data_IF_479712898536
#
_entry.id   IF_479712898536
#
_cell.length_a   1.000
_cell.length_b   1.000
_cell.length_c   1.000
_cell.angle_alpha   90.00
_cell.angle_beta   90.00
_cell.angle_gamma   90.00
#
_symmetry.space_group_name_H-M   'P 1'
#
loop_
_entity.id
_entity.type
_entity.pdbx_description
1 polymer ?
#
# COMPACT_ATOMS: atom_id res chain seq x y z
N UNK A 1 16.28 4.89 -13.99
CA UNK A 1 16.20 6.42 -13.74
C UNK A 1 14.47 6.40 -13.36
N UNK A 2 14.37 6.92 -12.08
CA UNK A 2 13.43 6.88 -11.33
C UNK A 2 12.04 8.02 -11.35
N UNK A 3 10.96 7.68 -11.71
CA UNK A 3 9.97 8.15 -11.67
C UNK A 3 9.19 9.24 -10.58
N UNK A 4 10.41 9.60 -10.25
CA UNK A 4 9.51 9.72 -8.26
C UNK A 4 9.45 11.41 -7.99
N UNK A 5 10.27 12.15 -8.68
CA UNK A 5 10.54 13.53 -8.53
C UNK A 5 9.47 14.52 -8.42
N UNK A 6 7.84 13.81 -9.26
CA UNK A 6 6.97 15.01 -9.45
C UNK A 6 5.78 15.37 -8.48
N UNK A 7 5.90 14.85 -7.57
CA UNK A 7 4.60 14.94 -5.94
C UNK A 7 5.09 16.29 -4.93
N UNK A 8 5.95 17.02 -5.50
CA UNK A 8 6.45 18.19 -4.33
C UNK A 8 6.04 19.27 -4.95
N UNK A 9 5.37 19.64 -5.67
CA UNK A 9 4.51 20.98 -6.33
C UNK A 9 3.87 21.60 -5.82
N UNK A 10 2.58 20.85 -5.04
CA UNK A 10 1.19 21.48 -4.86
C UNK A 10 0.46 21.60 -3.80
N UNK A 11 1.97 21.93 -2.29
CA UNK A 11 1.96 22.37 -1.06
C UNK A 11 2.27 23.94 -0.61
N UNK A 12 2.46 24.63 -2.05
CA UNK A 12 3.57 25.54 -1.49
C UNK A 12 2.59 26.84 -2.06
N UNK A 13 1.47 27.24 -2.17
CA UNK A 13 0.57 28.06 -2.64
C UNK A 13 -0.48 28.12 -2.10
N UNK A 14 -0.85 27.90 -0.22
CA UNK A 14 -1.97 28.86 0.15
C UNK A 14 -1.69 29.91 0.95
N UNK A 15 -0.38 30.41 1.38
CA UNK A 15 -0.19 31.31 2.10
C UNK A 15 -0.11 32.83 1.84
N UNK A 16 -0.84 33.72 1.16
CA UNK A 16 -0.43 34.78 1.04
C UNK A 16 -1.38 35.94 0.50
N UNK A 17 -2.87 35.72 1.22
CA UNK A 17 -4.07 37.04 0.74
C UNK A 17 -4.43 37.39 2.19
N UNK A 18 -3.42 37.71 2.91
CA UNK A 18 -4.09 38.59 4.15
C UNK A 18 -3.95 40.06 3.21
N UNK A 19 -5.67 39.92 3.33
CA UNK A 19 -6.25 41.45 2.54
C UNK A 19 -5.97 42.42 3.97
N UNK A 20 -5.39 43.10 4.49
CA UNK A 20 -5.27 44.06 5.17
C UNK A 20 -6.77 45.07 4.69
N UNK A 21 -7.74 44.69 5.38
CA UNK A 21 -8.86 45.74 5.53
C UNK A 21 -8.68 46.84 6.71
N UNK A 22 -8.35 48.04 5.73
CA UNK A 22 -7.90 48.82 6.90
C UNK A 22 -9.42 49.51 6.86
N UNK A 23 -10.05 49.11 8.04
CA UNK A 23 -11.16 50.33 8.60
C UNK A 23 -11.28 51.68 8.18
N UNK A 24 -11.87 52.05 7.14
CA UNK A 24 -12.36 53.61 6.85
C UNK A 24 -12.43 54.36 7.54
N UNK A 25 -11.85 55.24 8.39
CA UNK A 25 -12.43 56.22 8.51
C UNK A 25 -13.38 56.89 9.33
N UNK A 26 -12.28 56.72 10.86
CA UNK A 26 -13.62 57.20 11.89
C UNK A 26 -14.60 58.92 11.40
N UNK A 27 -15.70 58.53 12.16
CA UNK A 27 -16.76 60.08 12.75
C UNK A 27 -17.40 60.09 11.45
N UNK A 28 -18.77 59.32 11.10
CA UNK A 28 -19.64 60.34 11.18
C UNK A 28 -21.07 60.21 12.32
N UNK A 29 -20.60 61.02 13.04
CA UNK A 29 -21.25 61.16 14.65
C UNK A 29 -22.62 61.49 13.89
N UNK A 30 -23.95 60.70 13.22
CA UNK A 30 -24.97 60.70 12.85
C UNK A 30 -25.92 61.38 13.65
N UNK A 31 -26.29 63.07 13.19
CA UNK A 31 -26.99 63.97 14.02
C UNK A 31 -28.43 63.51 12.60
N UNK A 32 -29.19 63.19 13.66
CA UNK A 32 -30.33 62.79 13.31
C UNK A 32 -31.43 64.02 13.96
N UNK A 33 -32.70 63.94 12.98
CA UNK A 33 -33.78 64.93 13.20
C UNK A 33 -35.24 64.15 12.95
N UNK A 34 -35.66 64.00 14.22
CA UNK A 34 -36.98 63.59 14.31
C UNK A 34 -37.92 64.72 13.94
N UNK A 35 -38.85 64.87 13.55
CA UNK A 35 -39.92 65.62 13.36
C UNK A 35 -41.64 65.26 14.18
N UNK A 36 -41.96 65.93 14.71
CA UNK A 36 -43.40 65.58 14.97
C UNK A 36 -44.72 65.48 14.31
N UNK A 37 -45.13 64.62 13.80
CA UNK A 37 -46.42 64.43 12.61
C UNK A 37 -47.04 66.03 12.62
N UNK A 38 -47.74 66.40 11.82
CA UNK A 38 -48.45 67.13 11.76
C UNK A 38 -50.11 66.77 12.41
N UNK A 39 -50.75 67.41 13.29
CA UNK A 39 -51.41 67.34 14.03
C UNK A 39 -51.92 65.90 14.87
N UNK A 40 -50.59 65.75 15.63
CA UNK A 40 -49.64 64.63 16.37
C UNK A 40 -50.80 64.73 17.64
N UNK A 41 -51.46 65.66 18.13
CA UNK A 41 -51.78 66.46 19.01
C UNK A 41 -53.31 65.99 19.25
N UNK A 42 -53.75 64.85 18.46
CA UNK A 42 -55.03 64.47 18.30
C UNK A 42 -54.30 63.09 18.01
N UNK A 43 -55.23 61.85 18.76
CA UNK A 43 -54.93 60.70 18.35
C UNK A 43 -54.95 60.28 16.82
N UNK A 44 -54.53 59.31 16.53
CA UNK A 44 -54.82 59.08 14.82
C UNK A 44 -53.53 58.57 14.29
N UNK A 45 -52.41 59.67 14.22
CA UNK A 45 -50.82 58.84 13.79
C UNK A 45 -50.39 58.17 14.36
N UNK A 46 -50.14 57.07 15.27
CA UNK A 46 -50.13 55.61 15.37
C UNK A 46 -50.07 54.35 14.88
N UNK A 47 -51.49 54.87 13.64
CA UNK A 47 -51.93 53.88 13.00
C UNK A 47 -51.45 54.24 11.57
N UNK A 48 -50.65 55.30 11.30
CA UNK A 48 -49.94 55.81 10.21
C UNK A 48 -48.57 54.72 10.12
N UNK A 49 -48.20 54.48 8.63
CA UNK A 49 -46.50 54.24 8.48
C UNK A 49 -45.56 54.90 9.01
N UNK A 50 -45.61 55.73 8.63
CA UNK A 50 -44.56 56.73 9.57
C UNK A 50 -44.56 57.53 11.13
N UNK A 51 -45.97 57.06 11.57
CA UNK A 51 -45.98 57.40 13.04
C UNK A 51 -45.93 58.57 13.50
N UNK A 52 -46.04 59.03 14.65
CA UNK A 52 -46.32 60.59 15.69
C UNK A 52 -44.98 60.69 15.34
N UNK A 53 -44.08 60.34 15.54
CA UNK A 53 -42.49 60.74 15.60
C UNK A 53 -41.99 60.34 14.26
N UNK A 54 -40.94 60.93 13.37
CA UNK A 54 -40.65 60.75 12.01
C UNK A 54 -39.37 61.11 11.93
N UNK A 55 -38.34 60.42 11.64
CA UNK A 55 -38.92 58.87 11.62
C UNK A 55 -38.54 58.20 13.13
N UNK A 56 -39.65 56.84 12.84
CA UNK A 56 -39.24 56.34 14.11
C UNK A 56 -39.10 54.79 13.84
N UNK A 57 -38.67 53.63 14.14
CA UNK A 57 -37.06 54.25 15.13
C UNK A 57 -36.22 55.16 14.15
N UNK A 58 -35.34 55.96 14.94
CA UNK A 58 -34.42 56.41 14.30
C UNK A 58 -32.85 56.05 14.33
N UNK A 59 -31.84 55.84 13.39
CA UNK A 59 -30.51 54.69 14.42
C UNK A 59 -29.49 55.90 14.06
N UNK A 60 -28.48 55.80 15.17
CA UNK A 60 -27.41 56.55 15.39
C UNK A 60 -26.17 56.26 15.96
N UNK A 61 -24.99 56.77 15.58
CA UNK A 61 -23.72 56.11 16.68
C UNK A 61 -23.92 56.47 17.86
N UNK A 62 -23.18 55.60 18.85
CA UNK A 62 -22.95 55.95 19.85
C UNK A 62 -21.76 57.35 19.76
N UNK A 63 -22.46 58.67 20.68
CA UNK A 63 -21.96 60.22 20.74
C UNK A 63 -22.70 60.56 19.89
N UNK A 64 -23.51 60.18 18.91
CA UNK A 64 -24.71 60.83 18.01
C UNK A 64 -25.91 61.60 18.92
N UNK A 65 -26.32 62.73 18.40
CA UNK A 65 -27.40 63.73 18.43
C UNK A 65 -28.64 63.52 17.68
N UNK A 66 -29.55 63.27 18.22
CA UNK A 66 -31.06 63.55 18.28
C UNK A 66 -31.57 64.85 18.54
N UNK A 67 -32.23 65.43 17.07
CA UNK A 67 -32.84 66.97 17.36
C UNK A 67 -34.20 66.16 17.09
N UNK A 68 -35.08 66.48 18.06
CA UNK A 68 -36.58 66.61 17.82
C UNK A 68 -36.98 67.86 17.41
N UNK A 69 -37.78 68.25 16.51
CA UNK A 69 -38.42 69.63 16.27
C UNK A 69 -39.95 68.92 16.48
N UNK A 70 -40.67 70.28 16.88
CA UNK A 70 -42.14 69.93 17.02
C UNK A 70 -42.64 70.81 15.33
N UNK A 71 -42.95 70.17 14.83
CA UNK A 71 -43.79 71.05 13.67
C UNK A 71 -45.08 70.88 13.33
N UNK A 72 -45.58 70.39 15.05
CA UNK A 72 -47.34 70.55 14.70
C UNK A 72 -47.16 71.70 15.28
N UNK A 73 -48.62 72.30 15.63
CA UNK A 73 -49.79 73.32 16.18
C UNK A 73 -48.99 73.18 17.67
N UNK A 74 -49.57 72.35 18.40
CA UNK A 74 -49.25 71.95 19.68
C UNK A 74 -48.42 72.13 20.31
N UNK A 75 -48.38 71.93 21.57
CA UNK A 75 -46.60 71.77 22.32
C UNK A 75 -46.66 70.22 22.96
N UNK A 76 -45.50 69.46 22.40
CA UNK A 76 -45.11 68.37 22.59
C UNK A 76 -44.29 68.49 23.60
N UNK A 77 -44.08 66.84 23.94
CA UNK A 77 -42.39 66.81 24.62
C UNK A 77 -41.81 65.47 23.72
N UNK A 78 -40.54 64.84 23.75
CA UNK A 78 -39.56 63.85 23.37
C UNK A 78 -39.47 63.54 24.84
N UNK A 79 -39.54 62.69 25.96
CA UNK A 79 -39.50 62.12 27.28
C UNK A 79 -39.03 60.63 27.19
N UNK A 80 -37.68 60.15 27.35
CA UNK A 80 -37.59 58.66 27.39
C UNK A 80 -38.34 57.78 28.06
N UNK A 81 -38.53 56.63 27.99
CA UNK A 81 -39.24 55.69 28.61
C UNK A 81 -40.76 55.28 27.91
N UNK A 82 -41.79 54.94 28.34
CA UNK A 82 -43.23 54.95 27.83
C UNK A 82 -43.93 55.50 28.22
N UNK A 83 -45.63 55.18 27.79
CA UNK A 83 -46.52 56.06 28.17
C UNK A 83 -47.46 54.79 29.39
N UNK A 84 -46.58 53.81 29.37
CA UNK A 84 -47.54 52.55 30.13
C UNK A 84 -46.28 52.69 31.47
N UNK A 85 -45.11 52.89 31.63
CA UNK A 85 -44.20 52.80 32.69
C UNK A 85 -43.68 53.95 32.94
N UNK A 86 -44.14 55.48 32.55
CA UNK A 86 -43.60 56.81 33.13
C UNK A 86 -42.26 56.86 32.22
N UNK A 87 -41.62 58.16 32.98
CA UNK A 87 -40.55 58.36 32.06
C UNK A 87 -38.82 57.75 32.54
N UNK A 88 -38.00 57.24 31.96
CA UNK A 88 -37.35 56.49 32.25
C UNK A 88 -36.31 57.22 33.06
N UNK A 89 -36.27 58.68 32.87
CA UNK A 89 -34.69 59.63 33.77
C UNK A 89 -34.35 59.58 32.55
N UNK A 90 -33.96 58.88 31.38
CA UNK A 90 -32.46 59.16 30.54
C UNK A 90 -32.54 60.51 30.23
N UNK A 91 -33.87 60.80 29.62
CA UNK A 91 -33.89 62.39 29.11
C UNK A 91 -35.29 62.74 28.80
N UNK A 92 -35.49 63.84 29.01
CA UNK A 92 -36.64 65.09 28.66
C UNK A 92 -36.55 65.91 28.35
N UNK A 93 -37.27 66.80 27.00
CA UNK A 93 -37.11 67.85 26.58
C UNK A 93 -37.85 69.23 27.17
N UNK A 94 -38.88 68.67 28.11
CA UNK A 94 -39.88 69.40 28.78
C UNK A 94 -41.06 69.16 27.68
N UNK A 95 -41.48 70.72 27.73
CA UNK A 95 -42.43 71.34 26.58
C UNK A 95 -41.62 72.09 25.50
N UNK A 96 -41.82 71.09 24.19
CA UNK A 96 -41.29 71.89 22.81
C UNK A 96 -42.20 72.58 22.20
N UNK A 97 -42.01 73.65 22.51
CA UNK A 97 -43.15 74.34 21.83
C UNK A 97 -43.65 74.60 20.35
N UNK A 98 -44.21 74.90 19.68
CA UNK A 98 -44.88 74.60 17.98
C UNK A 98 -43.50 75.99 17.57
N UNK A 99 -42.67 74.93 16.30
CA UNK A 99 -41.46 75.61 15.61
C UNK A 99 -40.19 75.78 16.26
N UNK A 100 -40.64 74.78 17.72
CA UNK A 100 -38.73 74.62 18.34
C UNK A 100 -38.37 73.57 18.68
N UNK A 101 -37.42 73.21 19.15
CA UNK A 101 -36.32 71.88 18.80
C UNK A 101 -35.49 71.81 20.38
N UNK A 102 -35.47 70.70 20.40
CA UNK A 102 -34.76 70.24 21.65
C UNK A 102 -33.76 69.11 21.08
N UNK A 103 -32.56 68.79 21.40
CA UNK A 103 -31.34 67.85 21.12
C UNK A 103 -30.96 67.14 22.22
N UNK A 104 -30.51 66.00 22.25
CA UNK A 104 -30.34 65.17 23.17
C UNK A 104 -29.07 64.15 22.59
N UNK A 105 -27.97 63.76 23.11
CA UNK A 105 -26.19 63.02 22.70
C UNK A 105 -26.96 61.50 23.54
N UNK A 106 -26.26 61.42 22.66
CA UNK A 106 -26.46 59.52 23.14
C UNK A 106 -25.11 59.12 23.11
N UNK A 107 -24.59 58.93 24.71
CA UNK A 107 -23.12 58.19 24.98
C UNK A 107 -23.33 56.69 25.35
N UNK A 108 -24.13 56.13 24.95
CA UNK A 108 -24.09 54.36 25.49
C UNK A 108 -25.06 53.96 24.08
N UNK A 109 -24.76 52.72 23.46
CA UNK A 109 -25.22 51.98 22.44
C UNK A 109 -26.44 51.27 23.36
N UNK A 110 -27.63 51.39 22.61
CA UNK A 110 -28.57 50.36 23.26
C UNK A 110 -30.05 51.31 22.33
N UNK A 111 -31.37 50.58 22.66
CA UNK A 111 -32.44 50.80 22.45
C UNK A 111 -33.12 51.86 23.34
N UNK A 112 -33.72 53.33 23.06
CA UNK A 112 -33.95 53.84 24.06
C UNK A 112 -35.41 54.01 23.50
N UNK A 113 -36.13 53.81 24.10
CA UNK A 113 -37.94 54.24 23.53
C UNK A 113 -38.35 55.14 24.46
N UNK A 114 -38.69 56.22 24.12
CA UNK A 114 -39.36 57.26 23.97
C UNK A 114 -40.81 57.92 23.93
N UNK A 115 -41.29 58.94 24.95
CA UNK A 115 -43.12 59.04 24.29
C UNK A 115 -43.33 60.93 24.33
N UNK A 116 -44.91 61.18 24.56
CA UNK A 116 -44.99 62.28 24.35
C UNK A 116 -45.62 62.59 25.78
N UNK A 117 -45.15 63.28 26.62
CA UNK A 117 -46.10 62.67 28.51
C UNK A 117 -47.62 63.89 28.19
N UNK A 118 -47.92 64.34 27.24
CA UNK A 118 -48.96 65.21 26.89
C UNK A 118 -49.90 64.60 26.33
N UNK A 119 -49.44 64.03 24.80
CA UNK A 119 -49.82 62.87 24.35
C UNK A 119 -49.36 61.60 24.45
N UNK A 120 -50.13 60.60 24.83
CA UNK A 120 -49.55 59.38 24.98
C UNK A 120 -49.38 58.91 24.17
N UNK A 121 -49.91 58.80 22.92
CA UNK A 121 -50.42 57.90 21.98
C UNK A 121 -48.95 58.10 21.38
N UNK A 122 -48.44 59.42 21.78
CA UNK A 122 -47.05 59.29 20.53
C UNK A 122 -45.60 58.11 21.38
N UNK A 123 -45.68 57.30 20.60
CA UNK A 123 -44.40 56.79 20.98
C UNK A 123 -43.38 56.99 20.14
N UNK A 124 -41.69 56.59 20.34
CA UNK A 124 -40.88 56.65 19.36
C UNK A 124 -39.56 56.10 19.91
N UNK A 125 -38.80 55.69 19.15
CA UNK A 125 -37.27 54.80 19.51
C UNK A 125 -36.26 55.42 19.19
N UNK A 126 -35.24 55.21 19.70
CA UNK A 126 -33.71 55.70 19.31
C UNK A 126 -32.71 54.30 19.43
N UNK A 127 -32.34 54.31 18.35
CA UNK A 127 -31.67 53.27 18.57
C UNK A 127 -29.87 53.61 18.04
N UNK A 128 -28.83 53.03 18.94
CA UNK A 128 -27.78 53.75 19.28
C UNK A 128 -26.78 52.59 19.22
N UNK A 129 -26.09 52.75 17.89
CA UNK A 129 -25.27 51.36 17.59
C UNK A 129 -24.06 51.93 17.57
N UNK A 130 -23.12 50.80 18.21
CA UNK A 130 -21.64 50.78 18.48
C UNK A 130 -21.04 49.89 16.90
N UNK A 131 -20.44 50.92 16.15
CA UNK A 131 -20.20 50.28 15.17
C UNK A 131 -18.36 49.90 15.66
N UNK A 132 -17.82 50.37 16.58
CA UNK A 132 -16.64 49.76 16.90
C UNK A 132 -16.42 48.43 17.58
N UNK A 133 -17.49 48.60 18.50
CA UNK A 133 -17.85 47.32 19.47
C UNK A 133 -17.94 45.51 18.18
N UNK A 134 -18.75 46.20 17.13
CA UNK A 134 -19.37 45.84 16.28
C UNK A 134 -18.04 44.70 15.41
N UNK A 135 -17.20 45.65 14.70
CA UNK A 135 -16.17 45.36 14.12
C UNK A 135 -14.94 44.67 14.98
N UNK A 136 -14.96 45.26 16.34
CA UNK A 136 -14.13 44.56 16.98
C UNK A 136 -14.55 42.95 17.11
N UNK A 137 -15.71 42.36 17.58
CA UNK A 137 -16.37 41.27 17.16
C UNK A 137 -16.07 40.63 16.15
N UNK A 138 -16.40 40.86 15.25
CA UNK A 138 -15.85 40.37 14.05
C UNK A 138 -14.65 40.32 13.46
N UNK A 139 -13.57 40.89 13.50
CA UNK A 139 -12.20 40.92 14.05
C UNK A 139 -11.96 39.56 14.64
N UNK A 140 -12.25 39.52 16.03
CA UNK A 140 -11.91 38.39 16.87
C UNK A 140 -12.62 37.24 16.43
N UNK A 141 -14.00 37.05 15.68
CA UNK A 141 -14.04 35.84 15.03
C UNK A 141 -13.90 35.65 13.89
N UNK A 142 -13.17 36.59 13.39
CA UNK A 142 -12.04 36.10 12.03
C UNK A 142 -11.22 35.60 12.28
N UNK A 143 -10.51 36.34 13.61
CA UNK A 143 -9.28 35.71 13.94
C UNK A 143 -8.92 34.48 14.70
N UNK A 144 -10.30 34.05 15.11
CA UNK A 144 -10.40 32.63 15.86
C UNK A 144 -10.75 31.54 15.09
N UNK A 145 -11.69 31.77 13.64
CA UNK A 145 -11.22 30.94 12.61
C UNK A 145 -10.58 30.61 11.96
N UNK A 146 -9.69 31.78 11.73
CA UNK A 146 -8.33 31.68 11.22
C UNK A 146 -7.63 30.64 11.87
N UNK A 147 -7.06 31.14 13.21
CA UNK A 147 -6.50 30.27 13.97
C UNK A 147 -6.78 28.37 14.21
N UNK A 148 -8.35 28.37 14.14
CA UNK A 148 -8.89 27.28 14.35
C UNK A 148 -8.66 26.49 12.54
N UNK A 149 -8.84 27.09 11.39
CA UNK A 149 -8.38 26.36 10.18
C UNK A 149 -6.39 26.01 10.19
N UNK A 150 -5.74 27.27 10.84
CA UNK A 150 -4.46 26.61 11.11
C UNK A 150 -4.23 25.60 11.97
N UNK A 151 -4.78 25.42 12.88
CA UNK A 151 -4.67 23.77 13.88
C UNK A 151 -5.11 23.23 13.02
N UNK A 152 -6.30 23.06 12.39
CA UNK A 152 -6.64 21.98 11.11
C UNK A 152 -5.65 21.61 10.28
N UNK A 153 -5.10 22.40 9.84
CA UNK A 153 -4.44 22.33 8.89
C UNK A 153 -2.55 21.33 9.05
N UNK A 154 -2.13 22.27 10.22
CA UNK A 154 -1.30 21.20 11.40
C UNK A 154 -1.82 19.93 11.26
N UNK A 155 -2.78 19.76 11.79
CA UNK A 155 -3.12 18.16 12.22
C UNK A 155 -3.02 17.16 10.64
N UNK A 156 -4.10 17.89 9.69
CA UNK A 156 -3.52 17.15 8.87
C UNK A 156 -2.19 16.57 8.01
N UNK A 157 -1.21 17.75 8.44
CA UNK A 157 0.17 17.49 7.91
C UNK A 157 0.88 16.48 8.81
N UNK A 158 0.47 16.59 10.26
CA UNK A 158 1.19 15.59 11.02
C UNK A 158 0.59 14.32 10.63
N UNK A 159 -0.60 13.98 10.30
CA UNK A 159 -1.13 12.63 9.66
C UNK A 159 -0.96 12.42 8.70
N UNK A 160 -0.58 12.95 7.64
CA UNK A 160 0.14 12.68 6.44
C UNK A 160 1.11 12.02 6.49
N UNK A 161 2.13 12.87 7.56
CA UNK A 161 3.43 12.38 8.18
C UNK A 161 3.50 11.18 8.79
N UNK A 162 2.63 11.18 8.90
CA UNK A 162 2.99 9.69 10.35
C UNK A 162 2.11 8.62 9.27
N UNK A 163 1.44 8.11 8.40
CA UNK A 163 1.03 7.57 7.31
C UNK A 163 2.28 7.43 6.16
N UNK A 164 2.63 8.54 5.71
CA UNK A 164 3.87 8.22 5.42
C UNK A 164 5.22 7.06 6.14
N UNK A 165 5.30 7.46 7.19
CA UNK A 165 6.45 6.98 8.08
C UNK A 165 5.87 5.43 8.48
N UNK A 166 4.38 5.22 8.58
CA UNK A 166 3.82 3.41 8.82
C UNK A 166 4.21 3.39 7.18
N UNK A 167 4.07 3.36 5.91
CA UNK A 167 4.40 3.01 4.67
C UNK A 167 5.64 2.80 4.58
N UNK A 168 6.66 3.62 4.69
CA UNK A 168 8.05 3.40 4.67
C UNK A 168 8.19 2.15 5.75
N UNK A 169 7.81 2.14 7.04
CA UNK A 169 8.45 0.88 7.71
C UNK A 169 7.86 -0.37 6.56
N UNK A 170 6.41 -0.36 6.77
CA UNK A 170 5.93 -1.72 6.03
C UNK A 170 6.85 -1.94 4.90
N UNK A 171 7.70 -1.31 3.87
CA UNK A 171 7.88 -1.02 2.48
C UNK A 171 9.48 -1.87 3.45
N UNK A 172 10.20 -1.46 4.29
CA UNK A 172 11.38 -1.81 5.03
C UNK A 172 11.16 -3.50 5.70
N UNK A 173 10.26 -4.03 5.92
CA UNK A 173 9.32 -5.08 6.61
C UNK A 173 9.28 -6.07 5.63
N UNK A 174 8.80 -5.48 4.28
CA UNK A 174 8.81 -6.53 2.61
C UNK A 174 9.94 -6.89 2.36
N UNK A 175 10.78 -5.89 2.00
CA UNK A 175 12.27 -5.88 1.68
C UNK A 175 13.09 -7.06 2.73
N UNK A 176 13.11 -6.82 3.85
CA UNK A 176 13.54 -8.12 4.82
C UNK A 176 13.04 -9.31 4.78
N UNK A 177 11.53 -9.42 4.44
CA UNK A 177 10.98 -10.61 3.95
C UNK A 177 11.74 -11.39 3.21
N UNK A 178 11.49 -10.41 1.65
CA UNK A 178 12.19 -11.07 0.48
C UNK A 178 13.77 -11.29 0.88
N UNK A 179 14.89 -10.95 0.99
CA UNK A 179 15.96 -11.33 1.43
C UNK A 179 16.27 -12.81 2.52
N UNK A 180 15.30 -13.16 3.34
CA UNK A 180 14.86 -14.04 4.34
C UNK A 180 14.84 -15.41 3.04
N UNK A 181 13.79 -14.53 1.87
CA UNK A 181 13.06 -16.13 1.36
C UNK A 181 14.23 -16.11 0.01
N UNK A 182 15.03 -14.95 -0.54
CA UNK A 182 16.16 -15.69 -1.29
C UNK A 182 17.33 -16.24 -0.52
N UNK A 183 17.51 -16.07 0.70
CA UNK A 183 18.74 -16.49 1.65
C UNK A 183 18.34 -18.22 1.81
N UNK A 184 16.78 -18.59 1.84
CA UNK A 184 15.94 -20.11 2.05
C UNK A 184 16.18 -20.53 0.59
N UNK A 185 16.38 -19.82 -0.90
CA UNK A 185 16.43 -20.60 -1.83
C UNK A 185 17.87 -20.99 -2.07
N UNK A 186 18.38 -20.12 -1.82
CA UNK A 186 20.29 -20.02 -1.91
C UNK A 186 20.64 -21.50 -1.16
N UNK A 187 20.38 -21.43 0.14
CA UNK A 187 20.25 -22.83 0.87
C UNK A 187 19.98 -24.07 -0.03
N UNK A 188 18.78 -24.18 -0.30
CA UNK A 188 17.91 -25.17 -0.63
C UNK A 188 18.43 -25.42 -2.15
N UNK A 189 19.15 -24.56 -2.77
CA UNK A 189 20.10 -24.99 -4.13
C UNK A 189 21.46 -25.64 -3.69
N UNK A 190 21.92 -24.75 -3.10
CA UNK A 190 23.21 -25.78 -2.39
C UNK A 190 23.25 -26.82 -2.00
N UNK A 191 22.24 -27.60 -0.87
CA UNK A 191 21.42 -28.63 -0.89
C UNK A 191 21.51 -29.28 -1.73
N UNK A 192 20.75 -29.02 -3.05
CA UNK A 192 20.84 -29.86 -4.05
C UNK A 192 22.02 -30.17 -4.61
N UNK A 193 22.63 -29.32 -4.55
CA UNK A 193 24.09 -29.04 -5.70
C UNK A 193 24.99 -30.79 -4.45
N UNK A 194 24.90 -30.15 -3.60
CA UNK A 194 25.74 -31.14 -2.54
C UNK A 194 24.92 -32.69 -2.62
N UNK A 195 23.74 -32.85 -2.84
CA UNK A 195 23.36 -34.08 -3.38
C UNK A 195 23.69 -34.54 -4.33
N UNK A 196 23.60 -34.33 -5.64
CA UNK A 196 23.81 -34.35 -7.28
C UNK A 196 25.43 -34.54 -7.09
N UNK A 197 26.12 -33.98 -6.40
CA UNK A 197 27.77 -33.86 -6.51
C UNK A 197 28.29 -35.40 -5.04
N UNK A 198 27.29 -35.23 -4.56
CA UNK A 198 27.26 -37.00 -4.01
C UNK A 198 27.24 -38.11 -4.47
N UNK A 199 25.85 -37.95 -5.02
CA UNK A 199 25.41 -38.95 -6.28
C UNK A 199 26.56 -39.31 -7.56
N UNK A 200 27.01 -38.22 -7.69
CA UNK A 200 28.66 -38.18 -8.98
C UNK A 200 29.33 -38.98 -8.24
N UNK A 201 29.80 -38.42 -7.13
CA UNK A 201 31.23 -39.50 -6.34
C UNK A 201 30.75 -40.61 -6.05
N UNK A 202 29.66 -41.45 -5.81
CA UNK A 202 28.76 -42.34 -5.51
C UNK A 202 28.84 -43.45 -6.83
N UNK A 203 28.98 -42.60 -7.42
CA UNK A 203 29.13 -43.40 -8.97
C UNK A 203 30.29 -43.76 -9.40
N UNK A 204 31.37 -42.66 -8.92
CA UNK A 204 32.11 -43.10 -9.65
C UNK A 204 33.33 -43.82 -8.71
N UNK A 205 32.48 -44.20 -7.22
CA UNK A 205 32.74 -45.15 -6.54
C UNK A 205 32.80 -46.54 -6.78
N UNK A 206 31.14 -46.82 -7.23
CA UNK A 206 30.72 -47.94 -7.90
C UNK A 206 31.56 -48.51 -9.22
N UNK A 207 31.89 -47.12 -9.57
CA UNK A 207 32.70 -47.88 -11.04
C UNK A 207 34.16 -48.31 -10.84
N UNK A 208 34.86 -47.50 -9.55
CA UNK A 208 35.75 -48.10 -9.15
C UNK A 208 36.10 -49.42 -8.34
N UNK A 209 35.07 -49.79 -7.80
CA UNK A 209 34.95 -51.27 -6.90
C UNK A 209 34.01 -51.91 -8.00
N UNK A 210 34.00 -51.88 -9.32
CA UNK A 210 32.89 -52.94 -9.81
C UNK A 210 33.67 -52.93 -11.84
N UNK A 211 34.82 -53.43 -11.67
CA UNK A 211 35.61 -53.72 -13.33
C UNK A 211 34.75 -54.10 -13.80
N UNK A 212 35.00 -53.72 -14.95
CA UNK A 212 34.41 -54.63 -16.27
C UNK A 212 34.64 -56.15 -16.25
N UNK A 213 33.56 -56.96 -15.67
CA UNK A 213 34.32 -58.17 -15.94
C UNK A 213 34.36 -58.98 -17.16
N UNK A 214 35.47 -60.00 -17.37
CA UNK A 214 35.70 -60.71 -18.11
C UNK A 214 35.33 -61.76 -18.39
N UNK A 215 34.18 -62.44 -18.79
CA UNK A 215 33.30 -63.50 -19.19
C UNK A 215 34.11 -64.26 -20.40
N UNK A 216 34.93 -64.15 -20.89
CA UNK A 216 35.80 -64.95 -22.08
C UNK A 216 35.79 -66.18 -21.52
N UNK A 217 36.35 -66.48 -20.12
CA UNK A 217 37.03 -68.27 -19.57
C UNK A 217 35.09 -68.52 -19.13
N UNK A 218 34.30 -67.80 -18.87
CA UNK A 218 32.97 -68.06 -18.36
C UNK A 218 32.12 -68.50 -18.70
N UNK A 219 31.78 -67.59 -19.59
CA UNK A 219 29.89 -67.90 -20.44
C UNK A 219 30.54 -68.87 -21.67
N UNK A 220 29.71 -69.64 -21.89
CA UNK A 220 29.91 -71.14 -23.09
C UNK A 220 29.69 -70.43 -24.37
N UNK A 221 30.63 -70.50 -25.34
CA UNK A 221 30.24 -70.06 -26.58
C UNK A 221 30.87 -70.31 -27.78
N UNK A 222 30.42 -70.59 -28.83
CA UNK A 222 31.29 -71.08 -30.34
C UNK A 222 31.30 -70.25 -31.19
N UNK A 223 32.27 -70.10 -32.36
CA UNK A 223 32.26 -68.95 -33.42
C UNK A 223 32.81 -69.95 -34.04
N UNK A 224 31.87 -69.94 -35.59
CA UNK A 224 32.34 -70.72 -36.83
C UNK A 224 33.60 -69.96 -37.69
N UNK A 225 34.24 -69.27 -37.57
CA UNK A 225 35.18 -69.06 -38.07
C UNK A 225 35.86 -66.76 -37.39
N UNK A 226 37.10 -66.97 -37.45
CA UNK A 226 38.20 -66.55 -36.51
C UNK A 226 38.09 -66.77 -34.91
N UNK A 227 38.05 -65.68 -34.10
CA UNK A 227 38.41 -66.06 -32.52
C UNK A 227 37.75 -64.68 -31.97
N UNK A 228 37.16 -65.01 -30.68
CA UNK A 228 36.68 -64.37 -29.56
C UNK A 228 37.96 -63.50 -28.68
N UNK A 229 38.51 -62.84 -28.81
CA UNK A 229 39.18 -62.53 -28.04
C UNK A 229 39.38 -61.61 -26.44
N UNK A 230 38.17 -60.99 -26.37
CA UNK A 230 37.28 -60.84 -25.43
C UNK A 230 35.99 -60.34 -24.65
N UNK A 231 34.88 -61.06 -23.90
CA UNK A 231 33.90 -60.75 -23.72
C UNK A 231 33.74 -60.14 -22.61
N UNK A 232 33.73 -58.73 -22.27
CA UNK A 232 33.52 -57.79 -21.32
C UNK A 232 32.38 -57.08 -21.04
N UNK A 233 31.94 -57.37 -19.62
CA UNK A 233 30.89 -56.28 -19.42
C UNK A 233 31.09 -54.81 -18.98
N UNK A 234 29.89 -54.57 -19.48
CA UNK A 234 29.56 -53.05 -19.17
C UNK A 234 28.39 -52.75 -18.62
N UNK A 235 28.47 -52.71 -17.15
CA UNK A 235 27.22 -52.42 -16.05
C UNK A 235 26.46 -50.73 -16.14
N UNK A 236 27.65 -49.69 -16.90
CA UNK A 236 26.93 -48.25 -16.60
C UNK A 236 25.66 -48.40 -17.64
N UNK A 237 26.14 -49.57 -19.52
CA UNK A 237 25.29 -49.75 -20.00
C UNK A 237 24.14 -50.45 -20.03
N UNK A 238 24.40 -51.81 -19.28
CA UNK A 238 24.17 -52.92 -19.20
C UNK A 238 24.54 -53.96 -20.57
N UNK A 239 25.12 -53.65 -21.07
CA UNK A 239 25.85 -54.38 -22.58
C UNK A 239 27.05 -55.59 -21.59
N UNK A 240 27.06 -56.14 -22.86
CA UNK A 240 28.48 -57.24 -22.86
C UNK A 240 29.15 -56.67 -24.35
N UNK A 241 29.90 -57.02 -24.31
CA UNK A 241 30.98 -56.65 -25.34
C UNK A 241 31.94 -57.61 -25.74
N UNK A 242 31.55 -58.30 -27.12
CA UNK A 242 32.05 -59.25 -27.51
C UNK A 242 33.17 -58.56 -28.81
N UNK A 243 34.72 -58.90 -28.36
CA UNK A 243 35.15 -58.34 -29.25
C UNK A 243 35.72 -59.35 -29.74
N UNK A 244 35.36 -59.26 -31.30
CA UNK A 244 36.19 -61.06 -32.34
C UNK A 244 37.38 -60.30 -33.48
N UNK A 245 38.22 -61.67 -33.20
CA UNK A 245 38.84 -61.70 -34.73
C UNK A 245 38.86 -62.13 -36.00
N UNK A 246 37.85 -61.92 -37.18
CA UNK A 246 37.80 -62.76 -37.92
C UNK A 246 38.05 -62.70 -39.71
N UNK A 247 38.23 -63.25 -40.19
CA UNK A 247 38.70 -63.24 -41.33
C UNK A 247 38.01 -63.36 -42.69
N UNK A 248 36.58 -64.02 -42.40
CA UNK A 248 35.52 -64.54 -43.05
C UNK A 248 34.40 -64.35 -42.30
N UNK A 249 33.33 -64.53 -42.89
CA UNK A 249 31.60 -64.57 -42.61
C UNK A 249 31.36 -65.77 -41.51
N UNK A 250 30.48 -65.72 -40.73
CA UNK A 250 30.46 -66.80 -39.77
C UNK A 250 29.57 -66.14 -38.96
N UNK A 251 29.14 -67.18 -37.57
CA UNK A 251 27.79 -67.10 -36.84
C UNK A 251 28.97 -66.94 -35.35
N UNK A 252 28.57 -66.39 -34.22
CA UNK A 252 28.84 -66.12 -32.79
C UNK A 252 27.55 -67.24 -32.21
N UNK A 253 27.34 -68.34 -31.62
CA UNK A 253 26.53 -69.15 -31.05
C UNK A 253 27.44 -68.39 -29.15
N UNK A 254 26.11 -68.28 -28.43
CA UNK A 254 26.98 -67.26 -26.95
C UNK A 254 25.75 -67.90 -26.04
N UNK A 255 25.91 -68.71 -25.06
CA UNK A 255 24.77 -68.82 -24.03
C UNK A 255 24.82 -67.69 -23.21
N UNK A 256 23.84 -66.99 -22.70
CA UNK A 256 23.80 -66.00 -21.42
C UNK A 256 23.14 -66.61 -20.04
N UNK A 257 23.94 -67.07 -19.28
CA UNK A 257 23.42 -67.46 -18.68
C UNK A 257 22.83 -65.97 -17.18
N UNK A 258 21.18 -66.53 -16.67
CA UNK A 258 21.19 -65.31 -15.86
C UNK A 258 21.31 -64.92 -14.56
N UNK A 259 22.71 -65.87 -14.38
CA UNK A 259 23.12 -65.40 -13.45
C UNK A 259 24.15 -64.12 -13.91
N UNK A 260 24.86 -63.73 -14.82
CA UNK A 260 25.62 -62.78 -15.00
C UNK A 260 25.21 -62.03 -16.04
N UNK A 261 23.69 -62.17 -16.92
CA UNK A 261 23.32 -61.03 -17.61
C UNK A 261 22.08 -61.26 -17.66
N UNK A 262 20.93 -60.47 -17.24
CA UNK A 262 19.42 -60.46 -17.25
C UNK A 262 18.75 -59.98 -18.70
N UNK A 263 17.86 -60.69 -19.20
CA UNK A 263 17.59 -59.95 -20.43
C UNK A 263 16.39 -58.86 -19.77
N UNK A 264 15.51 -58.62 -21.00
CA UNK A 264 14.59 -57.83 -20.90
C UNK A 264 13.10 -57.98 -19.75
N UNK A 265 12.28 -57.65 -19.43
CA UNK A 265 11.52 -58.06 -19.20
C UNK A 265 10.46 -58.56 -19.97
N UNK A 266 10.58 -59.01 -21.20
CA UNK A 266 10.02 -59.96 -22.34
C UNK A 266 11.03 -60.86 -22.65
N UNK A 267 12.04 -61.22 -22.01
CA UNK A 267 13.06 -61.73 -22.26
C UNK A 267 13.53 -61.47 -23.31
N UNK A 268 13.89 -60.86 -23.75
CA UNK A 268 14.71 -60.29 -25.54
C UNK A 268 15.97 -60.05 -25.06
N UNK A 269 16.90 -59.98 -26.09
CA UNK A 269 18.40 -59.39 -25.79
C UNK A 269 18.33 -58.25 -27.73
N UNK A 270 18.84 -57.18 -27.66
CA UNK A 270 19.14 -56.37 -28.33
C UNK A 270 20.77 -56.46 -28.77
N UNK A 271 21.08 -56.93 -30.03
CA UNK A 271 22.29 -57.14 -30.42
C UNK A 271 22.82 -55.99 -31.90
N UNK A 272 24.32 -55.21 -31.38
CA UNK A 272 24.69 -55.01 -32.19
C UNK A 272 25.67 -55.51 -32.87
N UNK A 273 25.89 -55.13 -33.95
CA UNK A 273 27.15 -55.74 -34.78
C UNK A 273 27.79 -54.66 -35.85
N UNK A 274 28.91 -54.08 -34.76
CA UNK A 274 29.55 -52.76 -35.20
C UNK A 274 28.89 -51.26 -35.57
N UNK A 275 28.13 -51.36 -34.08
CA UNK A 275 27.46 -50.82 -33.56
C UNK A 275 26.09 -50.85 -34.50
N UNK A 276 25.74 -51.45 -35.70
CA UNK A 276 24.30 -51.40 -36.10
C UNK A 276 23.44 -52.83 -35.85
N UNK A 277 22.23 -52.23 -35.60
CA UNK A 277 21.41 -53.66 -35.19
C UNK A 277 21.24 -54.60 -35.91
N UNK A 278 21.49 -55.60 -35.59
CA UNK A 278 21.33 -57.15 -36.39
C UNK A 278 20.06 -57.95 -36.14
N UNK A 279 19.82 -58.41 -37.06
CA UNK A 279 18.81 -60.19 -37.04
C UNK A 279 19.42 -61.00 -36.51
N UNK A 280 19.18 -61.89 -34.95
CA UNK A 280 19.73 -62.95 -34.78
C UNK A 280 18.73 -63.76 -34.11
N UNK A 281 19.20 -65.13 -34.00
CA UNK A 281 18.14 -66.43 -33.51
C UNK A 281 18.40 -66.20 -32.06
N UNK A 282 17.51 -66.43 -31.33
CA UNK A 282 17.44 -66.77 -29.64
C UNK A 282 16.46 -68.11 -29.64
N UNK A 283 17.39 -68.77 -28.94
CA UNK A 283 16.26 -69.47 -28.04
C UNK A 283 16.94 -69.75 -26.94
N UNK A 284 15.57 -69.18 -25.74
CA UNK A 284 15.73 -68.94 -24.70
C UNK A 284 16.94 -68.07 -24.29
N UNK A 285 17.57 -68.19 -23.62
CA UNK A 285 19.36 -67.41 -22.94
C UNK A 285 20.71 -67.70 -24.17
N UNK A 286 20.25 -69.11 -25.11
CA UNK A 286 21.42 -69.01 -26.36
C UNK A 286 21.02 -68.00 -27.66
N UNK A 287 21.68 -67.37 -27.87
CA UNK A 287 21.94 -66.15 -28.97
C UNK A 287 22.55 -66.80 -29.90
N UNK A 288 22.29 -66.57 -31.24
CA UNK A 288 22.78 -67.12 -32.50
C UNK A 288 22.91 -66.07 -33.15
N UNK A 289 24.24 -65.13 -33.41
CA UNK A 289 24.45 -63.77 -34.06
C UNK A 289 25.10 -63.98 -35.20
N UNK A 290 24.85 -63.49 -36.36
CA UNK A 290 25.39 -63.52 -38.07
C UNK A 290 26.34 -62.39 -37.16
N UNK A 291 27.73 -62.52 -38.36
CA UNK A 291 28.87 -61.42 -38.76
C UNK A 291 29.24 -61.79 -39.80
N UNK A 292 29.82 -60.57 -40.48
CA UNK A 292 30.85 -60.89 -41.68
C UNK A 292 32.31 -60.75 -41.66
N UNK A 293 32.44 -60.35 -42.67
CA UNK A 293 34.15 -60.65 -42.36
C UNK A 293 34.36 -59.00 -41.78
N UNK A 294 35.61 -59.24 -40.90
CA UNK A 294 36.20 -57.67 -40.29
C UNK A 294 35.50 -57.16 -39.53
N UNK A 295 34.23 -58.22 -38.94
CA UNK A 295 33.46 -57.61 -37.86
C UNK A 295 34.31 -57.59 -36.67
N UNK A 296 34.93 -56.35 -35.64
CA UNK A 296 35.32 -56.71 -34.79
C UNK A 296 34.97 -56.33 -32.97
N UNK A 297 33.28 -55.99 -33.20
CA UNK A 297 32.58 -55.83 -32.14
C UNK A 297 31.42 -56.74 -32.53
N UNK A 298 31.03 -57.11 -31.43
CA UNK A 298 29.41 -57.68 -30.99
C UNK A 298 28.71 -57.20 -29.71
N UNK A 299 28.24 -56.39 -29.50
CA UNK A 299 27.32 -55.64 -28.62
C UNK A 299 26.26 -56.36 -28.07
N UNK A 300 25.72 -56.79 -27.00
CA UNK A 300 24.73 -57.17 -26.40
C UNK A 300 24.10 -56.73 -25.53
N UNK A 301 23.02 -56.08 -25.93
CA UNK A 301 21.85 -54.90 -24.79
C UNK A 301 21.44 -56.16 -23.92
N UNK A 302 21.16 -56.03 -22.83
CA UNK A 302 20.46 -56.55 -21.66
C UNK A 302 19.48 -55.56 -20.60
N UNK A 303 19.03 -55.94 -19.46
CA UNK A 303 18.20 -55.15 -18.76
C UNK A 303 19.19 -55.16 -17.26
N UNK A 304 19.89 -55.85 -17.13
CA UNK A 304 20.93 -55.57 -16.25
C UNK A 304 22.30 -56.44 -16.30
N UNK A 305 23.39 -56.49 -16.12
CA UNK A 305 24.38 -56.89 -16.07
C UNK A 305 24.76 -56.97 -14.83
N UNK A 306 24.71 -58.49 -14.10
CA UNK A 306 25.46 -58.58 -12.05
C UNK A 306 26.32 -58.38 -11.89
N UNK A 307 26.47 -57.88 -11.13
CA UNK A 307 27.83 -57.89 -10.22
C UNK A 307 27.68 -58.44 -9.33
N UNK A 308 28.30 -58.74 -8.20
CA UNK A 308 27.85 -59.41 -6.81
C UNK A 308 27.38 -57.90 -5.91
N UNK A 309 26.74 -57.12 -5.66
CA UNK A 309 26.30 -56.70 -4.92
C UNK A 309 25.85 -57.17 -3.35
N UNK A 310 26.40 -57.24 -2.41
CA UNK A 310 26.65 -57.92 -1.03
C UNK A 310 26.92 -56.27 -0.01
N UNK A 311 27.58 -55.71 0.00
CA UNK A 311 27.28 -55.58 1.18
C UNK A 311 27.89 -53.78 0.61
N UNK A 312 28.19 -53.19 -0.55
CA UNK A 312 28.70 -51.69 -0.94
C UNK A 312 27.08 -50.86 -1.26
N UNK A 313 26.08 -51.54 -1.47
CA UNK A 313 25.10 -50.81 -1.23
C UNK A 313 24.58 -50.45 -0.05
N UNK A 314 24.54 -50.94 1.29
CA UNK A 314 24.55 -50.76 2.81
C UNK A 314 25.46 -50.05 2.79
N UNK A 315 26.50 -49.76 2.49
CA UNK A 315 27.05 -48.97 3.26
C UNK A 315 26.77 -47.28 2.74
N UNK A 316 26.54 -47.13 0.97
CA UNK A 316 25.86 -46.08 0.34
C UNK A 316 25.45 -45.49 1.32
N UNK A 317 23.97 -46.51 1.11
CA UNK A 317 22.90 -46.22 2.36
C UNK A 317 22.97 -45.29 3.44
N UNK A 318 23.85 -46.24 4.17
CA UNK A 318 23.89 -45.57 5.24
C UNK A 318 24.96 -44.14 5.79
N UNK A 319 25.99 -44.06 4.33
CA UNK A 319 26.92 -42.75 4.67
C UNK A 319 25.43 -41.37 4.01
N UNK A 320 24.99 -41.78 2.95
CA UNK A 320 23.84 -41.06 2.42
C UNK A 320 22.78 -40.40 3.80
N UNK A 321 22.16 -41.66 4.31
CA UNK A 321 21.29 -40.90 5.36
C UNK A 321 21.73 -40.32 6.80
N UNK A 322 23.19 -40.26 6.86
CA UNK A 322 24.19 -39.93 8.14
C UNK A 322 24.43 -38.69 7.66
N UNK A 323 25.05 -38.10 6.25
CA UNK A 323 25.49 -36.51 5.76
C UNK A 323 23.73 -36.03 5.53
N UNK A 324 22.50 -36.53 5.27
CA UNK A 324 21.47 -35.65 5.69
C UNK A 324 20.99 -35.45 6.82
N UNK A 325 20.89 -36.08 8.43
CA UNK A 325 21.31 -36.08 9.51
C UNK A 325 22.12 -35.03 9.71
N UNK A 326 22.90 -34.42 9.36
CA UNK A 326 24.02 -33.40 9.51
C UNK A 326 23.92 -32.32 8.83
N UNK A 327 23.22 -32.51 8.14
CA UNK A 327 22.94 -31.08 6.54
C UNK A 327 21.73 -30.09 7.68
N UNK A 328 21.04 -31.43 7.99
CA UNK A 328 19.61 -30.79 8.99
C UNK A 328 19.85 -30.04 10.10
N UNK A 329 20.94 -30.61 11.00
CA UNK A 329 21.35 -30.24 12.58
C UNK A 329 21.85 -28.65 12.19
N UNK A 330 22.61 -28.45 10.94
CA UNK A 330 23.51 -27.30 10.92
C UNK A 330 22.72 -25.62 10.38
N UNK A 331 21.60 -25.99 10.05
CA UNK A 331 20.59 -24.95 9.38
C UNK A 331 19.50 -24.51 10.64
N UNK A 332 19.31 -25.81 11.53
CA UNK A 332 18.56 -25.49 12.64
C UNK A 332 19.14 -24.14 13.90
N UNK A 333 20.40 -23.62 13.91
CA UNK A 333 20.89 -23.08 14.70
C UNK A 333 20.95 -21.64 14.52
N UNK A 334 20.47 -20.98 13.47
CA UNK A 334 20.74 -19.73 12.83
C UNK A 334 18.97 -19.04 13.01
N UNK A 335 17.41 -20.13 13.11
CA UNK A 335 16.58 -19.57 13.85
C UNK A 335 16.17 -19.39 15.00
N UNK A 336 17.04 -18.45 15.75
CA UNK A 336 16.49 -17.70 16.87
C UNK A 336 16.27 -15.92 16.35
N UNK A 337 15.57 -16.02 15.97
CA UNK A 337 14.89 -14.58 15.65
C UNK A 337 15.08 -13.60 17.58
N UNK A 338 16.01 -12.69 17.31
CA UNK A 338 16.18 -11.60 18.79
C UNK A 338 14.76 -10.88 18.60
N UNK A 339 13.81 -11.25 19.68
CA UNK A 339 13.26 -10.18 19.87
C UNK A 339 13.58 -9.44 20.38
#
# INVERSE_FOLDING_TARGET
MNMVLLSSLVVLFAIASMVAITPGAFAMHHEATVINAPGSSVPGCEETAEGCFIPSPVTINVGGIVTWENNDTAAHTATGGSATEGPSGVFDSSLIMAGSSFSHTFDAAGTFDYFCMVHPWMAGTVIVEDPAAAEAAAAEAAAAEAAAAEAAAAEAAAAEAAAAEAAAAEAAAAEAAAAEAAAAEAAAAEAAAAEAAAAEAAKAEYKANNPPIDFTDTLSYSISSGSVTSIISNSDDATLVVAIDTSDDGELSINLDNDNITAFDDGSYFVLVNNEEVEFSQDGNDLTIPYEAGTEKIEIVASAVVPEFGTIAMIVLAVAIVSIIVLTTKTRTTLIPKL
#
